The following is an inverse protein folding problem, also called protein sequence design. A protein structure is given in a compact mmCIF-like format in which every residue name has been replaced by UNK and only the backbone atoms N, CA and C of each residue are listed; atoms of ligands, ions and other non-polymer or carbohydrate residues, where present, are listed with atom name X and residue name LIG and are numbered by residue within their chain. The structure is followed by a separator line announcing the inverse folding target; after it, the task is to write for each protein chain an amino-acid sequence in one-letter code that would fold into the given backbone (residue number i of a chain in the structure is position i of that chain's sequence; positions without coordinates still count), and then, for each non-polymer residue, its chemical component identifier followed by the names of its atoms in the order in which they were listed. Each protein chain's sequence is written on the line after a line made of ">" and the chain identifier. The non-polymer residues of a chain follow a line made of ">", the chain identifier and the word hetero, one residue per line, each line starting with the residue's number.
data_IF_865245079878
#
_entry.id   IF_865245079878
#
_cell.length_a   1.000
_cell.length_b   1.000
_cell.length_c   1.000
_cell.angle_alpha   90.00
_cell.angle_beta   90.00
_cell.angle_gamma   90.00
#
_symmetry.space_group_name_H-M   'P 1'
#
loop_
_entity.id
_entity.type
_entity.pdbx_description
1 polymer ?
#
# COMPACT_ATOMS: atom_id res chain seq x y z
N UNK A 1 1.59 5.71 -28.65
CA UNK A 1 0.24 5.78 -28.94
C UNK A 1 -0.55 5.18 -27.39
N UNK A 2 -0.09 3.93 -27.12
CA UNK A 2 -0.66 3.08 -25.83
C UNK A 2 -0.43 3.92 -24.52
N UNK A 3 0.71 4.60 -24.91
CA UNK A 3 1.70 4.78 -23.39
C UNK A 3 1.07 6.16 -23.09
N UNK A 4 0.76 6.79 -24.20
CA UNK A 4 0.11 8.57 -24.11
C UNK A 4 -1.20 7.89 -23.54
N UNK A 5 -2.03 7.34 -23.83
CA UNK A 5 -3.70 7.04 -23.62
C UNK A 5 -3.16 6.73 -21.88
N UNK A 6 -2.51 5.43 -21.09
CA UNK A 6 -1.94 5.05 -20.39
C UNK A 6 -1.59 5.93 -19.20
N UNK A 7 -0.86 7.40 -19.57
CA UNK A 7 -0.20 8.13 -18.54
C UNK A 7 -1.60 9.48 -18.57
N UNK A 8 -2.48 9.58 -19.57
CA UNK A 8 -3.42 10.27 -19.46
C UNK A 8 -4.45 9.70 -18.03
N UNK A 9 -5.03 8.58 -18.82
CA UNK A 9 -5.69 7.96 -17.35
C UNK A 9 -5.35 7.51 -16.28
N UNK A 10 -3.32 7.15 -15.86
CA UNK A 10 -3.01 7.64 -14.14
C UNK A 10 -3.11 8.89 -13.63
N UNK A 11 -2.76 10.03 -14.65
CA UNK A 11 -3.12 11.52 -14.25
C UNK A 11 -4.09 11.86 -13.93
N UNK A 12 -5.39 10.90 -14.37
CA UNK A 12 -6.81 11.45 -14.23
C UNK A 12 -7.21 10.64 -13.05
N UNK A 13 -6.59 9.37 -12.62
CA UNK A 13 -6.65 8.86 -11.35
C UNK A 13 -5.96 9.51 -10.25
N UNK A 14 -5.04 10.30 -10.37
CA UNK A 14 -3.94 11.06 -9.55
C UNK A 14 -5.61 12.29 -9.11
N UNK A 15 -5.99 13.16 -9.69
CA UNK A 15 -6.79 13.80 -9.77
C UNK A 15 -7.87 13.36 -9.09
N UNK A 16 -8.27 12.02 -9.12
CA UNK A 16 -9.52 11.74 -8.40
C UNK A 16 -9.11 11.45 -6.62
N UNK A 17 -7.81 10.73 -6.26
CA UNK A 17 -7.24 10.42 -5.54
C UNK A 17 -7.32 11.70 -4.57
N UNK A 18 -6.63 12.55 -4.78
CA UNK A 18 -6.56 14.14 -4.57
C UNK A 18 -7.92 14.80 -4.28
N UNK A 19 -8.84 14.87 -4.68
CA UNK A 19 -10.21 15.07 -4.61
C UNK A 19 -11.03 14.37 -3.85
N UNK A 20 -10.78 13.39 -3.36
CA UNK A 20 -11.24 11.91 -2.46
C UNK A 20 -10.45 12.29 -0.65
N UNK A 21 -9.20 12.86 -1.35
CA UNK A 21 -8.81 13.23 0.26
C UNK A 21 -9.66 14.44 0.26
N UNK A 22 -8.67 15.37 -0.46
CA UNK A 22 -10.03 16.64 0.04
C UNK A 22 -11.29 16.91 0.99
N UNK A 23 -12.30 15.87 0.09
CA UNK A 23 -13.36 15.82 0.67
C UNK A 23 -13.53 14.71 1.56
N UNK A 24 -12.82 14.01 1.98
CA UNK A 24 -12.81 12.98 3.35
C UNK A 24 -12.18 13.80 4.43
N UNK A 25 -11.49 14.36 4.17
CA UNK A 25 -11.08 15.40 5.35
C UNK A 25 -12.04 16.75 5.94
N UNK A 26 -13.11 16.52 5.09
CA UNK A 26 -14.13 17.42 5.34
C UNK A 26 -15.45 16.98 6.47
N UNK A 27 -15.20 15.53 5.55
CA UNK A 27 -16.13 14.69 6.45
C UNK A 27 -16.16 14.04 7.87
N UNK A 28 -14.44 14.16 7.98
CA UNK A 28 -13.94 13.82 9.43
C UNK A 28 -14.36 14.76 10.34
N UNK A 29 -14.32 16.17 10.16
CA UNK A 29 -14.39 16.98 10.91
C UNK A 29 -16.07 17.44 11.29
N UNK A 30 -16.37 17.06 10.45
CA UNK A 30 -18.09 16.61 10.85
C UNK A 30 -18.49 15.29 11.85
N UNK A 31 -17.45 14.37 11.75
CA UNK A 31 -17.86 13.39 11.87
C UNK A 31 -17.76 13.39 13.93
N UNK A 32 -18.26 12.71 14.55
CA UNK A 32 -18.53 12.76 16.02
C UNK A 32 -18.57 11.29 16.63
N UNK A 33 -18.73 9.76 15.70
CA UNK A 33 -19.04 8.44 15.34
C UNK A 33 -17.50 8.10 15.71
N UNK A 34 -16.46 7.85 16.94
CA UNK A 34 -15.10 7.19 16.50
C UNK A 34 -15.37 5.90 15.79
N UNK A 35 -15.74 5.34 14.86
CA UNK A 35 -15.77 4.42 14.46
C UNK A 35 -15.45 4.54 13.11
N UNK A 36 -16.79 5.41 12.87
CA UNK A 36 -16.97 5.96 11.29
C UNK A 36 -15.83 7.06 11.12
N UNK A 37 -15.06 8.02 12.15
CA UNK A 37 -13.91 9.05 12.57
C UNK A 37 -12.64 8.17 11.87
N UNK A 38 -12.50 6.92 12.54
CA UNK A 38 -11.06 6.01 11.83
C UNK A 38 -11.31 5.24 10.58
N UNK A 39 -12.44 5.12 10.51
CA UNK A 39 -12.35 4.51 9.15
C UNK A 39 -12.43 5.31 7.80
N UNK A 40 -12.98 7.13 8.13
CA UNK A 40 -13.19 7.59 6.95
C UNK A 40 -11.39 8.45 6.85
N UNK A 41 -10.44 8.48 8.14
CA UNK A 41 -9.04 8.56 8.35
C UNK A 41 -8.03 7.88 7.67
N UNK A 42 -8.10 6.48 7.61
CA UNK A 42 -7.81 5.44 6.45
C UNK A 42 -8.44 5.36 5.13
N UNK A 43 -9.86 6.26 4.82
CA UNK A 43 -9.72 5.97 3.57
C UNK A 43 -9.30 7.14 2.91
N UNK A 44 -8.93 7.89 3.42
CA UNK A 44 -8.07 9.19 3.27
C UNK A 44 -6.09 8.54 3.31
N UNK A 45 -6.07 8.32 4.00
CA UNK A 45 -4.52 8.10 3.92
C UNK A 45 -4.60 6.72 2.56
N UNK A 46 -5.59 6.25 2.44
CA UNK A 46 -5.29 4.97 1.48
C UNK A 46 -5.44 5.86 -0.14
N UNK A 47 -6.02 6.57 -0.01
CA UNK A 47 -6.18 7.87 -1.18
C UNK A 47 -4.64 8.14 -1.49
N UNK A 48 -4.12 9.21 -0.40
CA UNK A 48 -3.05 9.67 -0.43
C UNK A 48 -1.52 9.11 -0.99
N UNK A 49 -2.12 7.44 -0.43
CA UNK A 49 -1.17 6.40 -0.19
C UNK A 49 -1.39 5.90 -1.88
N UNK A 50 -2.37 5.78 -2.49
CA UNK A 50 -2.50 5.72 -3.94
C UNK A 50 -1.83 6.71 -5.16
N UNK A 51 -2.28 8.02 -4.98
CA UNK A 51 -1.78 9.02 -5.37
C UNK A 51 -0.62 8.57 -5.55
N UNK A 52 -0.10 8.50 -4.66
CA UNK A 52 1.91 8.41 -4.21
C UNK A 52 2.31 7.15 -5.42
N UNK A 53 1.79 6.07 -5.14
CA UNK A 53 1.72 4.82 -6.46
C UNK A 53 1.73 4.99 -7.06
N UNK A 54 0.78 6.00 -8.02
CA UNK A 54 0.19 6.61 -9.36
C UNK A 54 1.80 7.52 -9.44
N UNK A 55 2.04 8.39 -8.93
CA UNK A 55 2.75 9.22 -9.65
C UNK A 55 4.23 8.52 -9.52
N UNK A 56 4.52 7.42 -8.63
CA UNK A 56 5.68 7.10 -8.91
C UNK A 56 5.63 5.70 -10.36
N UNK A 57 4.33 5.25 -10.49
CA UNK A 57 4.61 4.94 -12.19
C UNK A 57 4.56 5.48 -12.95
N UNK A 58 4.19 7.09 -13.19
CA UNK A 58 4.02 8.34 -13.50
C UNK A 58 5.74 8.58 -14.16
N UNK A 59 6.64 8.38 -13.03
CA UNK A 59 8.01 8.49 -13.21
C UNK A 59 8.39 7.58 -13.53
N UNK A 60 8.31 6.34 -13.38
CA UNK A 60 8.86 5.41 -13.95
C UNK A 60 8.41 5.20 -16.13
N UNK A 61 7.42 5.23 -16.09
CA UNK A 61 7.01 5.62 -17.70
C UNK A 61 7.30 6.63 -18.25
N UNK A 62 7.56 8.06 -17.43
CA UNK A 62 7.86 9.20 -17.96
C UNK A 62 9.32 9.03 -18.31
N UNK A 63 9.90 8.18 -18.27
CA UNK A 63 11.61 8.06 -18.67
C UNK A 63 11.88 7.48 -20.23
N UNK A 64 12.51 8.10 -20.83
CA UNK A 64 13.01 7.52 -22.15
C UNK A 64 13.62 6.58 -22.26
N UNK A 65 14.43 5.70 -21.37
CA UNK A 65 14.65 4.82 -21.30
C UNK A 65 14.21 3.67 -20.27
N UNK A 66 12.51 4.00 -20.24
CA UNK A 66 11.77 3.31 -18.79
C UNK A 66 12.24 1.69 -19.14
N UNK A 67 12.38 0.91 -18.18
CA UNK A 67 12.45 -0.77 -17.93
C UNK A 67 10.96 -0.53 -17.38
N UNK A 68 10.76 -2.27 -17.89
CA UNK A 68 9.98 -2.62 -16.59
C UNK A 68 9.50 -2.34 -15.51
N UNK A 69 8.98 -1.94 -14.74
CA UNK A 69 8.56 -1.75 -13.17
C UNK A 69 9.66 -2.68 -12.34
N UNK A 70 9.61 -3.61 -12.45
CA UNK A 70 10.87 -4.82 -11.67
C UNK A 70 11.95 -4.47 -12.30
N UNK A 71 12.59 -4.12 -13.42
CA UNK A 71 13.85 -4.09 -13.62
C UNK A 71 14.74 -2.61 -13.77
N UNK A 72 13.83 -1.69 -13.00
CA UNK A 72 14.50 -0.28 -12.44
C UNK A 72 15.33 -0.58 -11.98
N UNK A 73 16.46 -0.10 -12.09
CA UNK A 73 18.02 -0.33 -11.67
C UNK A 73 18.33 -0.01 -10.41
N UNK A 74 18.02 -1.04 -10.01
CA UNK A 74 18.96 -1.06 -8.72
C UNK A 74 20.47 -1.07 -8.29
N UNK A 75 21.36 0.28 -7.72
CA UNK A 75 22.82 0.47 -8.73
C UNK A 75 23.51 -0.39 -7.66
N UNK A 76 23.22 -1.04 -6.95
CA UNK A 76 24.30 -1.92 -6.33
C UNK A 76 23.47 -3.28 -5.95
N UNK A 77 24.57 -4.27 -6.10
CA UNK A 77 24.22 -6.04 -5.39
C UNK A 77 24.07 -5.79 -4.37
N UNK A 78 24.91 -5.01 -3.14
CA UNK A 78 24.82 -4.84 -1.64
C UNK A 78 23.39 -4.51 -1.36
N UNK A 79 23.22 -3.55 -2.00
CA UNK A 79 21.41 -2.60 -1.85
C UNK A 79 20.84 -3.92 -1.90
N UNK A 80 20.75 -4.88 -3.10
CA UNK A 80 19.61 -5.95 -3.38
C UNK A 80 19.61 -6.81 -2.15
N UNK A 81 20.51 -6.92 -1.40
CA UNK A 81 20.95 -8.12 -0.56
C UNK A 81 19.82 -7.65 0.87
N UNK A 82 20.44 -6.20 1.22
CA UNK A 82 20.18 -5.54 2.67
C UNK A 82 18.58 -5.33 2.03
N UNK A 83 18.00 -4.97 1.21
CA UNK A 83 16.59 -4.55 1.26
C UNK A 83 15.69 -5.99 0.71
N UNK A 84 16.32 -7.10 0.68
CA UNK A 84 15.41 -7.93 0.45
C UNK A 84 15.61 -8.72 1.71
N UNK A 85 16.65 -8.80 2.21
CA UNK A 85 16.78 -9.25 3.63
C UNK A 85 15.51 -8.41 4.58
N UNK A 86 15.56 -6.69 4.04
CA UNK A 86 14.72 -6.26 5.32
C UNK A 86 13.11 -6.56 5.19
N UNK A 87 12.79 -6.71 4.10
CA UNK A 87 11.45 -6.97 3.25
C UNK A 87 11.11 -8.30 3.85
N UNK A 88 11.99 -9.42 3.96
CA UNK A 88 11.83 -10.78 4.48
C UNK A 88 11.80 -10.62 6.22
N UNK A 89 12.10 -9.68 6.75
CA UNK A 89 11.89 -9.52 8.23
C UNK A 89 10.33 -8.80 8.26
N UNK A 90 9.91 -7.97 7.39
CA UNK A 90 8.79 -7.02 7.28
C UNK A 90 7.81 -8.32 7.56
N UNK A 91 7.93 -9.27 6.45
CA UNK A 91 6.92 -10.57 6.30
C UNK A 91 6.99 -11.46 7.64
N UNK A 92 7.55 -11.28 8.60
CA UNK A 92 7.94 -11.88 9.79
C UNK A 92 7.01 -11.35 10.76
N UNK A 93 7.32 -10.03 10.53
CA UNK A 93 6.49 -8.99 11.70
C UNK A 93 5.07 -8.75 11.27
N UNK A 94 5.05 -9.26 9.74
CA UNK A 94 3.45 -9.34 9.48
C UNK A 94 2.65 -10.34 10.17
N UNK A 95 3.21 -11.25 10.23
CA UNK A 95 2.81 -12.60 10.48
C UNK A 95 2.51 -12.69 12.01
N UNK A 96 3.29 -11.91 12.51
CA UNK A 96 3.14 -12.28 13.94
C UNK A 96 1.93 -10.87 14.29
N UNK A 97 1.91 -9.90 13.82
CA UNK A 97 1.21 -9.09 13.78
C UNK A 97 -0.64 -9.91 13.38
N UNK A 98 -0.60 -10.68 12.54
CA UNK A 98 -2.00 -11.14 12.19
C UNK A 98 -2.36 -11.99 13.44
N UNK A 99 -1.53 -12.90 13.35
CA UNK A 99 -1.40 -14.07 14.34
C UNK A 99 -2.14 -12.81 15.78
N UNK A 100 -1.37 -12.02 16.46
CA UNK A 100 -1.81 -11.18 17.41
C UNK A 100 -3.30 -10.75 17.23
N UNK A 101 -3.41 -10.22 16.09
CA UNK A 101 -4.75 -9.38 15.86
C UNK A 101 -6.10 -10.24 15.87
N UNK A 102 -5.50 -11.29 15.25
CA UNK A 102 -6.71 -12.89 15.32
C UNK A 102 -6.98 -13.01 16.44
N UNK A 103 -6.01 -13.46 17.42
CA UNK A 103 -6.47 -13.37 18.96
C UNK A 103 -7.66 -12.56 19.55
N UNK A 104 -7.11 -11.25 19.62
CA UNK A 104 -7.50 -10.12 19.68
C UNK A 104 -9.49 -10.15 19.36
N UNK A 105 -9.96 -10.20 17.92
CA UNK A 105 -10.71 -10.50 17.42
C UNK A 105 -11.62 -11.84 17.85
N UNK A 106 -10.90 -13.20 18.67
CA UNK A 106 -11.37 -13.90 19.34
C UNK A 106 -11.96 -13.41 20.80
N UNK A 107 -11.13 -12.36 21.28
CA UNK A 107 -11.57 -11.92 22.77
C UNK A 107 -12.58 -11.11 22.95
N UNK A 108 -12.55 -10.43 21.64
CA UNK A 108 -13.40 -9.05 21.90
C UNK A 108 -14.71 -8.89 21.63
N UNK A 109 -15.79 -8.58 22.51
CA UNK A 109 -17.39 -8.56 22.59
C UNK A 109 -17.65 -7.75 22.06
N UNK A 110 -16.72 -6.30 22.08
CA UNK A 110 -17.53 -5.52 21.23
C UNK A 110 -17.35 -5.14 19.50
N UNK A 111 -18.49 -5.50 18.51
CA UNK A 111 -18.34 -5.82 17.51
C UNK A 111 -18.02 -4.41 16.36
N UNK A 112 -17.60 -3.17 17.23
CA UNK A 112 -17.25 -2.06 16.31
C UNK A 112 -15.19 -2.04 16.34
N UNK A 113 -14.70 -2.75 17.84
CA UNK A 113 -13.78 -3.30 17.62
C UNK A 113 -13.34 -4.12 16.96
N UNK A 114 -14.21 -5.03 16.60
CA UNK A 114 -13.83 -6.48 16.33
C UNK A 114 -14.09 -6.20 14.64
N UNK A 115 -14.95 -5.35 14.41
CA UNK A 115 -14.91 -4.60 13.05
C UNK A 115 -13.42 -4.21 12.74
N UNK A 116 -13.25 -3.36 13.42
CA UNK A 116 -11.86 -2.49 12.82
C UNK A 116 -10.74 -3.54 13.20
N UNK A 117 -10.48 -4.59 13.53
CA UNK A 117 -9.44 -5.26 14.09
C UNK A 117 -9.65 -6.25 13.02
N UNK A 118 -10.44 -6.96 12.54
CA UNK A 118 -10.94 -8.06 10.95
C UNK A 118 -10.34 -6.97 9.82
N UNK A 119 -10.62 -5.44 10.19
CA UNK A 119 -10.17 -4.68 9.16
C UNK A 119 -8.26 -4.54 8.75
N UNK A 120 -8.18 -4.41 9.72
CA UNK A 120 -6.51 -4.47 10.01
C UNK A 120 -5.79 -5.63 9.46
N UNK A 121 -6.67 -6.88 9.93
CA UNK A 121 -5.93 -8.06 9.87
C UNK A 121 -6.09 -8.47 8.10
N UNK A 122 -7.35 -8.45 7.37
CA UNK A 122 -6.85 -7.90 5.90
C UNK A 122 -5.90 -6.96 5.46
N UNK A 123 -5.66 -6.37 6.02
CA UNK A 123 -4.24 -5.24 5.38
C UNK A 123 -3.13 -5.73 5.15
N UNK A 124 -2.63 -6.02 6.75
CA UNK A 124 -1.70 -6.82 6.84
C UNK A 124 -1.95 -8.52 5.95
N UNK A 125 -2.60 -9.20 5.60
CA UNK A 125 -2.77 -10.10 4.98
C UNK A 125 -2.21 -9.69 3.10
N UNK A 126 -2.95 -8.66 3.02
CA UNK A 126 -2.46 -7.86 1.61
C UNK A 126 -0.92 -7.66 1.37
N UNK A 127 -0.64 -6.41 2.33
CA UNK A 127 0.64 -6.35 2.39
C UNK A 127 1.52 -7.22 2.27
N UNK A 128 1.51 -8.59 3.15
CA UNK A 128 2.18 -10.11 3.00
C UNK A 128 2.39 -10.66 1.57
N UNK A 129 0.93 -10.56 0.84
CA UNK A 129 0.90 -11.27 -0.72
C UNK A 129 1.79 -10.42 -1.00
N UNK A 130 1.93 -8.75 -1.50
CA UNK A 130 2.42 -7.96 -2.23
C UNK A 130 3.91 -7.82 -1.52
N UNK A 131 4.46 -8.08 -0.41
CA UNK A 131 5.70 -7.73 0.05
C UNK A 131 7.03 -8.89 -0.93
N UNK A 132 5.78 -10.46 -0.84
CA UNK A 132 6.63 -11.70 -1.01
C UNK A 132 6.42 -11.23 -2.78
N UNK A 133 5.25 -10.86 -3.86
CA UNK A 133 5.84 -10.93 -5.20
C UNK A 133 6.88 -9.72 -5.04
N UNK A 134 7.12 -8.65 -4.44
CA UNK A 134 8.26 -7.92 -4.75
C UNK A 134 9.45 -8.58 -4.74
N UNK A 135 9.92 -9.10 -3.55
CA UNK A 135 10.97 -9.99 -3.17
C UNK A 135 11.13 -10.75 -4.32
N UNK A 136 9.77 -11.39 -4.78
CA UNK A 136 9.69 -12.66 -6.28
C UNK A 136 10.29 -11.86 -6.97
N UNK A 137 9.74 -10.83 -7.65
CA UNK A 137 9.94 -10.22 -9.01
C UNK A 137 11.40 -9.13 -8.90
N UNK A 138 11.36 -8.35 -8.08
CA UNK A 138 12.25 -7.39 -8.10
C UNK A 138 13.71 -7.81 -7.39
N UNK A 139 13.86 -8.91 -6.54
CA UNK A 139 14.77 -9.75 -6.16
C UNK A 139 15.24 -10.13 -5.99
N UNK A 140 15.03 -10.98 -8.13
CA UNK A 140 15.18 -12.43 -8.24
C UNK A 140 17.04 -12.18 -8.36
N UNK A 141 17.50 -13.53 -7.23
CA UNK A 141 19.22 -13.47 -7.24
C UNK A 141 18.94 -14.40 -8.42
N UNK A 142 19.79 -14.07 -9.67
CA UNK A 142 19.92 -14.99 -10.92
C UNK A 142 21.37 -15.88 -10.59
N UNK A 143 21.99 -16.71 -10.01
CA UNK A 143 23.20 -17.63 -10.30
C UNK A 143 24.54 -16.83 -11.03
#
# INVERSE_FOLDING_TARGET
>A
MPEEILTGLIKKQIKIEEGLVTTIKKEVEGTHNVAAKLLLLEVQMDSEKHAMILEGILDVIGHKDAKPLWDTLIESYVDKLVVKKNLENHIKTEEAMLEHIQREVRETKDEGIKLLLEHIASDEKKHHEILQTVIREAYKIRP
#
